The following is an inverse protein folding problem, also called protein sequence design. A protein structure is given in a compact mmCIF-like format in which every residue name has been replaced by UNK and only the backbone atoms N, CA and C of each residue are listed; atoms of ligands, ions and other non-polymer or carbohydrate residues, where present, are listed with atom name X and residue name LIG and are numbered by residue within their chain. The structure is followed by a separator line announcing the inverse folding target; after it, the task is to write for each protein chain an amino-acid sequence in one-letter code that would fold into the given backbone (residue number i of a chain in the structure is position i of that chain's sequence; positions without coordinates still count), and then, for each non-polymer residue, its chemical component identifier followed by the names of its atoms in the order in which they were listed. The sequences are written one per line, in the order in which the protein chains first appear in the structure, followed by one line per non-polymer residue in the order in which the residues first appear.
data_IF_723123126216
#
_entry.id   IF_723123126216
#
_cell.length_a   1.000
_cell.length_b   1.000
_cell.length_c   1.000
_cell.angle_alpha   90.00
_cell.angle_beta   90.00
_cell.angle_gamma   90.00
#
_symmetry.space_group_name_H-M   'P 1'
#
loop_
_entity.id
_entity.type
_entity.pdbx_description
1 polymer ?
#
# COMPACT_ATOMS: atom_id res chain seq x y z
N UNK A 1 2.78 2.89 20.19
CA UNK A 1 2.29 4.01 20.20
C UNK A 1 0.97 4.30 20.70
N UNK A 2 1.20 5.65 21.59
CA UNK A 2 0.00 5.54 22.69
C UNK A 2 -1.13 6.23 21.84
N UNK A 3 -2.55 5.73 22.54
CA UNK A 3 -3.63 6.75 22.37
C UNK A 3 -3.48 8.33 22.16
N UNK A 4 -2.77 9.34 22.76
CA UNK A 4 -2.22 10.19 22.47
C UNK A 4 -2.11 10.95 21.33
N UNK A 5 -1.47 9.97 19.72
CA UNK A 5 -1.08 10.65 18.64
C UNK A 5 -2.35 10.54 17.61
N UNK A 6 -3.34 8.54 18.21
CA UNK A 6 -4.70 8.90 17.93
C UNK A 6 -5.69 9.54 17.51
N UNK A 7 -5.54 10.49 19.51
CA UNK A 7 -6.44 11.42 19.38
C UNK A 7 -6.08 12.45 19.09
N UNK A 8 -4.85 12.84 18.84
CA UNK A 8 -4.57 14.22 18.06
C UNK A 8 -4.74 14.42 16.54
N UNK A 9 -4.19 12.59 15.89
CA UNK A 9 -4.93 13.10 14.45
C UNK A 9 -6.59 12.74 14.22
N UNK A 10 -7.15 12.11 15.62
CA UNK A 10 -8.53 12.31 15.27
C UNK A 10 -8.97 14.20 15.29
N UNK A 11 -8.24 14.76 16.36
CA UNK A 11 -8.43 15.87 16.45
C UNK A 11 -8.41 17.03 15.27
N UNK A 12 -7.09 16.65 13.87
CA UNK A 12 -6.73 17.67 12.87
C UNK A 12 -8.16 16.88 12.08
N UNK A 13 -8.10 15.56 12.10
CA UNK A 13 -9.19 15.00 11.13
C UNK A 13 -10.51 15.62 11.28
N UNK A 14 -11.08 16.52 12.53
CA UNK A 14 -12.46 16.93 12.82
C UNK A 14 -12.11 18.56 12.13
N UNK A 15 -10.79 19.00 12.58
CA UNK A 15 -10.56 20.65 12.20
C UNK A 15 -10.16 20.46 10.86
N UNK A 16 -9.74 19.45 9.75
CA UNK A 16 -9.94 18.93 8.51
C UNK A 16 -11.20 19.26 7.91
N UNK A 17 -12.12 18.34 8.30
CA UNK A 17 -13.25 18.58 7.97
C UNK A 17 -14.52 19.57 8.28
N UNK A 18 -14.13 20.21 9.29
CA UNK A 18 -14.49 21.74 9.56
C UNK A 18 -14.22 22.94 8.76
N UNK A 19 -12.92 23.04 7.94
CA UNK A 19 -12.49 23.93 7.17
C UNK A 19 -12.77 23.60 5.60
N UNK A 20 -13.53 22.67 5.20
CA UNK A 20 -14.29 22.36 3.98
C UNK A 20 -13.29 21.57 2.88
N UNK A 21 -12.16 21.23 3.50
CA UNK A 21 -11.02 19.83 3.09
C UNK A 21 -11.26 18.79 2.93
N UNK A 22 -11.21 18.02 1.87
CA UNK A 22 -11.12 16.62 1.69
C UNK A 22 -11.22 16.15 3.08
N UNK A 23 -11.53 15.29 3.89
CA UNK A 23 -10.72 14.18 4.78
C UNK A 23 -9.76 13.40 3.93
N UNK A 24 -9.50 12.95 2.84
CA UNK A 24 -8.55 12.49 2.76
C UNK A 24 -7.20 12.81 2.63
N UNK A 25 -7.24 14.37 2.60
CA UNK A 25 -6.30 15.28 2.38
C UNK A 25 -5.76 15.11 3.93
N UNK A 26 -6.19 15.35 5.08
CA UNK A 26 -6.15 15.49 6.37
C UNK A 26 -5.48 14.19 7.17
N UNK A 27 -5.88 13.20 6.62
CA UNK A 27 -5.04 11.69 6.12
C UNK A 27 -3.48 11.82 5.71
N UNK A 28 -3.28 12.63 5.02
CA UNK A 28 -2.03 12.42 4.19
C UNK A 28 -1.03 13.54 4.98
N UNK A 29 -1.76 14.50 5.26
CA UNK A 29 -1.07 15.88 5.85
C UNK A 29 -0.60 15.04 7.20
N UNK A 30 -1.35 14.26 8.46
CA UNK A 30 -1.17 13.88 9.45
C UNK A 30 -0.09 12.58 9.54
N UNK A 31 -0.39 12.19 8.06
CA UNK A 31 1.06 10.85 7.88
C UNK A 31 2.33 11.76 7.69
N UNK A 32 2.23 12.82 7.03
CA UNK A 32 3.54 13.28 6.48
C UNK A 32 4.24 13.94 7.90
N UNK A 33 3.41 13.74 9.14
CA UNK A 33 4.06 14.59 10.81
C UNK A 33 4.12 13.52 10.98
N UNK A 34 4.18 11.64 10.85
CA UNK A 34 4.98 11.12 11.90
C UNK A 34 6.13 10.97 11.63
N UNK A 35 7.20 10.72 12.40
CA UNK A 35 8.53 10.81 12.47
C UNK A 35 8.85 9.30 11.95
N UNK A 36 9.30 9.33 10.86
CA UNK A 36 10.25 8.29 9.62
C UNK A 36 12.11 7.89 10.25
N UNK A 37 11.94 8.67 11.31
CA UNK A 37 13.51 8.31 11.97
C UNK A 37 13.73 7.30 13.39
N UNK A 38 14.39 6.25 13.33
CA UNK A 38 14.47 5.62 14.77
C UNK A 38 15.51 6.26 15.87
N UNK A 39 15.00 5.97 17.52
CA UNK A 39 15.30 6.81 18.18
C UNK A 39 16.97 5.98 18.88
N UNK A 40 17.07 4.99 18.27
CA UNK A 40 18.03 4.30 18.63
C UNK A 40 18.87 4.07 17.46
N UNK A 41 20.69 4.25 17.46
CA UNK A 41 21.83 4.69 16.78
C UNK A 41 21.88 3.04 16.29
N UNK A 42 22.66 2.67 15.01
CA UNK A 42 22.69 1.05 14.48
C UNK A 42 24.07 0.48 15.66
N UNK A 43 24.71 1.48 15.97
CA UNK A 43 26.49 1.47 17.17
C UNK A 43 25.67 0.71 18.10
N UNK A 44 24.50 1.57 19.06
CA UNK A 44 24.19 1.13 20.22
C UNK A 44 23.45 0.26 19.76
N UNK A 45 22.44 -0.12 19.08
CA UNK A 45 21.13 -1.41 19.15
C UNK A 45 22.99 -2.69 19.19
N UNK A 46 24.03 -2.65 18.47
CA UNK A 46 24.89 -3.56 18.38
C UNK A 46 25.39 -4.01 19.50
N UNK A 47 25.59 -2.89 20.43
CA UNK A 47 26.47 -2.82 21.61
C UNK A 47 25.52 -3.58 22.95
N UNK A 48 24.13 -2.87 22.72
CA UNK A 48 23.02 -3.29 23.71
C UNK A 48 22.36 -4.67 23.52
N UNK A 49 22.30 -5.07 22.25
CA UNK A 49 21.99 -6.05 21.60
C UNK A 49 22.79 -7.23 22.35
N UNK A 50 24.03 -6.88 22.24
CA UNK A 50 25.14 -8.18 22.46
C UNK A 50 25.48 -8.61 23.73
N UNK A 51 25.11 -6.84 24.79
CA UNK A 51 24.87 -7.33 25.91
C UNK A 51 23.58 -8.31 26.93
N UNK A 52 22.84 -8.27 26.21
CA UNK A 52 21.39 -8.72 26.56
C UNK A 52 21.39 -10.48 26.01
N UNK A 53 22.08 -10.48 24.66
CA UNK A 53 22.28 -11.88 24.25
C UNK A 53 23.06 -12.36 25.50
N UNK A 54 24.58 -12.25 25.69
CA UNK A 54 25.18 -12.28 26.81
C UNK A 54 24.88 -12.71 28.12
N UNK A 55 23.83 -12.05 28.14
CA UNK A 55 23.07 -12.32 29.58
C UNK A 55 21.61 -13.12 29.47
N UNK A 56 21.21 -13.45 28.24
CA UNK A 56 20.73 -14.28 28.08
C UNK A 56 21.29 -15.66 28.46
N UNK A 57 22.34 -15.98 27.38
CA UNK A 57 23.37 -17.00 27.20
C UNK A 57 23.39 -17.17 28.71
N UNK A 58 24.15 -16.05 29.32
CA UNK A 58 24.38 -16.49 31.24
C UNK A 58 22.96 -17.06 31.96
N UNK A 59 21.50 -16.76 31.43
CA UNK A 59 20.32 -17.27 32.11
C UNK A 59 20.13 -18.68 31.77
N UNK A 60 20.79 -19.46 30.25
CA UNK A 60 20.50 -20.38 30.10
C UNK A 60 21.33 -21.96 30.87
N UNK A 61 22.37 -21.01 31.63
CA UNK A 61 23.16 -22.03 32.19
C UNK A 61 22.81 -22.92 33.82
N UNK A 62 21.70 -21.90 34.33
CA UNK A 62 21.00 -22.13 35.51
C UNK A 62 19.60 -22.89 35.12
N UNK A 63 19.11 -23.28 34.56
CA UNK A 63 17.82 -23.99 34.85
C UNK A 63 17.39 -24.33 33.42
N UNK A 64 16.83 -26.19 33.00
CA UNK A 64 16.29 -26.14 32.03
C UNK A 64 15.03 -26.04 31.44
N UNK A 65 14.60 -25.47 32.01
CA UNK A 65 13.07 -24.85 31.77
C UNK A 65 12.75 -23.17 31.67
N UNK A 66 12.65 -23.02 30.10
CA UNK A 66 12.27 -21.46 30.14
C UNK A 66 11.08 -20.80 30.94
N UNK A 67 10.41 -21.04 31.55
CA UNK A 67 9.00 -21.01 32.12
C UNK A 67 9.40 -20.26 33.71
N UNK A 68 10.90 -20.97 34.33
CA UNK A 68 10.39 -20.86 35.81
C UNK A 68 11.91 -20.12 35.86
N UNK A 69 12.68 -19.07 35.10
CA UNK A 69 13.65 -18.64 34.85
C UNK A 69 13.51 -17.20 34.64
N UNK A 70 13.06 -16.14 35.37
CA UNK A 70 12.71 -14.97 35.62
C UNK A 70 14.01 -14.29 34.76
N UNK A 71 15.23 -14.10 35.38
CA UNK A 71 16.26 -13.47 34.19
C UNK A 71 16.48 -13.91 32.85
N UNK A 72 16.06 -15.14 32.61
CA UNK A 72 15.63 -15.44 30.65
C UNK A 72 14.43 -14.56 30.39
N UNK A 73 13.48 -14.44 30.67
CA UNK A 73 12.33 -13.81 30.21
C UNK A 73 12.02 -12.75 30.27
N UNK A 74 13.26 -11.62 31.49
CA UNK A 74 13.60 -10.63 31.29
C UNK A 74 14.54 -9.83 30.27
N UNK A 75 15.43 -11.04 30.41
CA UNK A 75 16.00 -10.79 28.68
C UNK A 75 15.69 -10.52 27.55
N UNK A 76 14.76 -11.58 27.00
CA UNK A 76 13.86 -11.82 26.23
C UNK A 76 13.41 -10.40 25.91
N UNK A 77 12.33 -10.08 27.18
CA UNK A 77 11.66 -8.73 27.05
C UNK A 77 12.59 -7.86 26.88
N UNK A 78 13.72 -7.39 27.37
CA UNK A 78 14.76 -6.29 26.91
C UNK A 78 15.11 -6.26 25.36
N UNK A 79 15.55 -7.95 24.77
CA UNK A 79 15.67 -7.77 23.55
C UNK A 79 14.61 -7.77 22.53
N UNK A 80 13.14 -7.68 22.82
CA UNK A 80 11.90 -7.50 22.36
C UNK A 80 11.99 -5.77 22.06
N UNK A 81 11.94 -5.20 23.74
CA UNK A 81 11.83 -3.64 23.61
C UNK A 81 13.08 -3.43 22.72
N UNK A 82 14.37 -3.04 22.61
CA UNK A 82 15.26 -2.64 22.15
C UNK A 82 15.29 -3.23 20.11
N UNK A 83 14.61 -4.24 20.00
CA UNK A 83 14.11 -4.37 18.86
C UNK A 83 13.31 -3.66 18.04
N UNK A 84 12.02 -3.34 19.01
CA UNK A 84 10.85 -2.13 18.62
C UNK A 84 11.91 -0.87 18.52
N UNK A 85 12.32 -0.25 19.70
CA UNK A 85 12.83 0.96 19.62
C UNK A 85 14.09 1.20 18.48
N UNK A 86 14.49 0.59 17.13
CA UNK A 86 15.23 0.41 16.19
C UNK A 86 14.24 0.84 15.24
N UNK A 87 13.03 -0.08 15.27
CA UNK A 87 12.33 0.57 13.68
C UNK A 87 11.64 1.84 14.26
N UNK A 88 11.28 2.22 13.21
CA UNK A 88 10.72 3.76 13.01
C UNK A 88 9.72 3.99 13.32
N UNK A 89 8.86 4.66 14.20
CA UNK A 89 7.55 4.95 14.56
C UNK A 89 6.68 5.18 13.21
N UNK A 90 7.29 5.76 11.92
CA UNK A 90 6.25 5.15 10.92
C UNK A 90 5.91 3.90 10.50
N UNK A 91 7.04 2.93 10.36
CA UNK A 91 7.14 1.68 10.24
C UNK A 91 6.60 0.87 10.67
N UNK A 92 6.30 1.34 12.09
CA UNK A 92 5.47 0.40 13.26
C UNK A 92 3.73 0.94 13.21
N UNK A 93 3.54 2.06 12.52
CA UNK A 93 2.39 2.49 12.60
C UNK A 93 1.91 2.07 11.60
N UNK A 94 2.63 1.61 10.15
CA UNK A 94 2.01 1.28 8.79
C UNK A 94 1.73 -0.23 8.69
N UNK A 95 2.40 -0.85 9.96
CA UNK A 95 2.42 -2.48 9.75
C UNK A 95 1.07 -2.66 10.73
N UNK A 96 0.86 -1.86 11.93
CA UNK A 96 -0.36 -1.72 12.24
C UNK A 96 -1.45 -1.86 11.68
N UNK A 97 -1.46 -0.18 10.46
CA UNK A 97 -2.83 0.08 9.80
C UNK A 97 -2.90 -0.88 8.56
N UNK A 98 -1.93 -1.82 8.03
CA UNK A 98 -1.99 -2.29 7.02
C UNK A 98 -3.01 -3.30 6.69
N UNK A 99 -2.73 -4.27 7.89
CA UNK A 99 -4.18 -5.19 7.83
C UNK A 99 -5.71 -4.49 8.50
N UNK A 100 -5.80 -3.58 9.12
CA UNK A 100 -7.16 -2.58 8.92
C UNK A 100 -7.25 -2.34 7.52
N UNK A 101 -6.78 -1.76 6.95
CA UNK A 101 -6.71 -0.87 6.02
C UNK A 101 -7.54 -1.84 4.95
N UNK A 102 -6.58 -3.55 4.55
CA UNK A 102 -6.45 -4.03 3.36
C UNK A 102 -7.53 -4.96 3.67
N UNK A 103 -8.08 -5.53 4.68
CA UNK A 103 -8.86 -6.13 4.89
C UNK A 103 -10.64 -5.79 5.82
N UNK A 104 -10.26 -4.40 6.02
CA UNK A 104 -11.57 -4.08 6.56
C UNK A 104 -12.14 -2.71 5.95
N UNK A 105 -10.88 -1.88 5.75
CA UNK A 105 -11.32 -0.33 4.76
C UNK A 105 -11.32 -0.50 3.74
N UNK A 106 -10.42 -1.04 3.24
CA UNK A 106 -10.81 -0.87 0.94
C UNK A 106 -11.98 -2.22 0.51
N UNK A 107 -11.93 -3.15 1.75
CA UNK A 107 -13.00 -4.22 1.00
C UNK A 107 -14.58 -3.56 1.08
N UNK A 108 -14.51 -2.19 2.56
CA UNK A 108 -15.90 -1.99 2.54
C UNK A 108 -16.32 -0.77 2.15
N UNK A 109 -15.06 0.11 1.77
CA UNK A 109 -14.98 1.20 0.83
C UNK A 109 -15.63 0.61 -0.51
N UNK A 110 -15.32 -0.41 -1.24
CA UNK A 110 -15.12 -1.08 -2.39
C UNK A 110 -17.18 -1.41 -2.18
N UNK A 111 -17.06 -1.85 -1.39
CA UNK A 111 -18.95 -2.46 -0.80
C UNK A 111 -19.58 -1.21 -0.88
N UNK A 112 -19.22 -0.49 -0.07
CA UNK A 112 -19.99 0.82 -0.28
C UNK A 112 -20.08 1.70 -1.69
N UNK A 113 -19.23 1.49 -2.45
CA UNK A 113 -19.27 2.30 -3.45
C UNK A 113 -19.54 1.82 -5.18
N UNK A 114 -19.62 -0.05 -4.53
CA UNK A 114 -19.77 -0.96 -5.69
C UNK A 114 -20.92 -1.20 -5.60
N UNK A 115 -21.94 -0.75 -4.88
CA UNK A 115 -23.60 -0.72 -4.95
C UNK A 115 -24.04 0.33 -5.90
N UNK A 116 -23.64 -0.67 -7.09
CA UNK A 116 -24.20 0.09 -9.00
C UNK A 116 -25.37 -0.93 -8.99
N UNK A 117 -26.31 -0.27 -9.46
CA UNK A 117 -27.59 -0.76 -10.12
C UNK A 117 -27.18 -1.86 -11.54
N UNK A 118 -25.92 -2.71 -11.51
CA UNK A 118 -25.43 -3.36 -12.61
C UNK A 118 -25.81 -3.53 -13.13
N UNK A 119 -27.28 -3.94 -13.19
CA UNK A 119 -28.33 -5.08 -14.22
C UNK A 119 -28.99 -4.23 -14.54
N UNK A 120 -29.25 -2.76 -14.42
CA UNK A 120 -30.04 -1.91 -15.06
C UNK A 120 -29.36 -0.71 -16.04
N UNK A 121 -28.28 -0.63 -15.24
CA UNK A 121 -27.33 0.74 -15.20
C UNK A 121 -26.03 0.14 -16.75
N UNK A 122 -26.14 -0.83 -16.96
CA UNK A 122 -25.29 -1.82 -17.87
C UNK A 122 -24.98 -0.91 -19.45
N UNK A 123 -26.28 -1.26 -19.65
CA UNK A 123 -26.77 -0.65 -21.34
C UNK A 123 -26.17 0.74 -21.45
N UNK A 124 -26.65 1.52 -20.37
CA UNK A 124 -26.53 2.51 -20.61
C UNK A 124 -25.71 3.20 -20.34
N UNK A 125 -24.75 2.34 -19.49
CA UNK A 125 -22.84 3.01 -19.73
C UNK A 125 -22.44 2.46 -20.91
N UNK A 126 -22.68 1.30 -21.62
CA UNK A 126 -22.12 1.21 -22.89
C UNK A 126 -22.69 2.34 -24.09
N UNK A 127 -23.38 3.07 -24.27
CA UNK A 127 -23.97 3.95 -24.56
C UNK A 127 -22.79 5.32 -24.06
N UNK A 128 -22.59 5.27 -23.22
CA UNK A 128 -22.49 6.69 -22.38
C UNK A 128 -20.61 6.99 -22.51
N UNK A 129 -20.33 7.89 -23.29
CA UNK A 129 -18.64 8.50 -23.09
C UNK A 129 -18.29 8.87 -22.24
N UNK A 130 -18.80 9.18 -21.17
CA UNK A 130 -18.07 8.87 -19.77
C UNK A 130 -16.96 7.39 -19.15
N UNK A 131 -17.98 6.75 -20.17
CA UNK A 131 -17.79 5.21 -19.52
C UNK A 131 -16.25 4.72 -20.29
N UNK A 132 -16.90 5.03 -21.60
CA UNK A 132 -15.34 4.38 -22.67
C UNK A 132 -14.72 5.71 -22.39
N UNK A 133 -14.66 6.67 -21.93
CA UNK A 133 -13.53 7.51 -21.32
C UNK A 133 -12.41 7.21 -20.58
N UNK A 134 -12.97 6.82 -19.51
CA UNK A 134 -12.90 6.12 -18.34
C UNK A 134 -11.99 4.70 -19.16
N UNK A 135 -12.60 3.74 -19.46
CA UNK A 135 -11.87 3.01 -19.94
C UNK A 135 -10.83 3.22 -20.61
N UNK A 136 -10.94 3.79 -21.92
CA UNK A 136 -9.81 4.28 -22.74
C UNK A 136 -8.54 4.97 -21.34
N UNK A 137 -8.95 5.93 -20.63
CA UNK A 137 -7.86 6.61 -19.41
C UNK A 137 -7.50 5.32 -18.64
N UNK A 138 -7.88 4.21 -18.33
CA UNK A 138 -7.21 3.14 -17.79
C UNK A 138 -7.08 2.26 -18.28
N UNK A 139 -7.34 1.84 -19.39
CA UNK A 139 -6.73 0.43 -20.01
C UNK A 139 -5.82 1.15 -21.17
N UNK A 140 -5.64 2.48 -21.56
CA UNK A 140 -4.68 2.66 -22.68
C UNK A 140 -3.83 4.10 -22.08
N UNK A 141 -4.47 5.06 -21.43
CA UNK A 141 -3.99 6.27 -20.94
C UNK A 141 -2.63 5.81 -19.75
N UNK A 142 -3.07 5.24 -19.13
CA UNK A 142 -1.79 5.14 -17.84
C UNK A 142 -0.92 4.29 -18.26
N UNK A 143 -1.08 2.95 -19.26
CA UNK A 143 0.03 2.16 -19.32
C UNK A 143 1.07 3.09 -20.32
N UNK A 144 0.00 3.65 -21.47
CA UNK A 144 1.22 5.04 -22.08
C UNK A 144 1.87 5.89 -21.34
N UNK A 145 0.87 6.09 -20.71
CA UNK A 145 1.90 7.71 -19.69
C UNK A 145 2.48 7.04 -18.69
N UNK A 146 2.75 5.51 -17.65
CA UNK A 146 3.61 5.26 -17.36
C UNK A 146 4.89 4.73 -18.09
N UNK A 147 4.67 3.96 -19.07
CA UNK A 147 5.64 3.23 -20.05
C UNK A 147 6.57 4.89 -20.48
N UNK A 148 5.70 6.01 -21.13
CA UNK A 148 6.38 6.95 -21.63
C UNK A 148 7.75 7.78 -20.34
N UNK A 149 6.59 7.97 -19.43
CA UNK A 149 7.28 8.68 -18.30
C UNK A 149 8.77 8.06 -18.20
N UNK A 150 8.69 6.59 -17.81
CA UNK A 150 9.65 5.95 -17.23
C UNK A 150 10.76 5.82 -18.57
N UNK A 151 10.49 5.70 -19.92
CA UNK A 151 11.11 5.93 -21.09
C UNK A 151 11.88 7.29 -21.07
N UNK A 152 11.28 8.45 -20.57
CA UNK A 152 11.78 9.80 -20.69
C UNK A 152 12.69 9.86 -19.34
N UNK A 153 12.51 9.50 -17.98
CA UNK A 153 13.35 9.52 -16.92
C UNK A 153 14.24 8.47 -17.31
N UNK A 154 14.43 7.39 -17.87
CA UNK A 154 15.49 6.16 -18.69
C UNK A 154 16.52 7.40 -19.36
N UNK A 155 16.23 7.64 -20.38
CA UNK A 155 16.65 8.93 -21.23
C UNK A 155 17.25 9.90 -20.70
N UNK A 156 16.74 10.51 -20.04
CA UNK A 156 17.29 11.51 -19.14
C UNK A 156 18.83 11.21 -17.97
N UNK A 157 18.64 10.06 -18.15
CA UNK A 157 19.86 9.76 -17.03
C UNK A 157 19.48 9.99 -15.20
N UNK A 158 17.92 9.95 -15.21
CA UNK A 158 17.69 10.25 -13.83
C UNK A 158 17.45 8.94 -13.06
N UNK A 159 17.04 8.03 -14.06
CA UNK A 159 16.53 6.54 -13.83
C UNK A 159 17.29 5.60 -14.56
N UNK A 160 17.52 4.36 -13.96
CA UNK A 160 18.64 3.19 -14.75
C UNK A 160 17.55 1.97 -14.46
N UNK A 161 17.36 1.54 -15.54
CA UNK A 161 16.67 0.40 -15.85
C UNK A 161 17.39 -1.14 -15.76
N UNK A 162 17.14 -1.54 -14.91
CA UNK A 162 17.88 -2.84 -14.13
C UNK A 162 17.94 -3.82 -15.52
N UNK A 163 19.14 -4.64 -15.65
CA UNK A 163 19.69 -5.61 -16.70
C UNK A 163 18.82 -7.12 -16.56
N UNK A 164 17.80 -7.45 -15.55
CA UNK A 164 16.69 -8.41 -15.60
C UNK A 164 15.43 -7.79 -16.00
N UNK A 165 15.51 -6.53 -16.12
CA UNK A 165 14.51 -6.19 -16.56
C UNK A 165 14.12 -5.83 -17.67
N UNK A 166 13.28 -6.15 -19.13
CA UNK A 166 12.86 -5.60 -20.13
C UNK A 166 11.79 -4.81 -20.32
N UNK A 167 11.60 -3.59 -21.24
CA UNK A 167 10.61 -2.99 -21.72
C UNK A 167 9.36 -4.01 -21.45
N UNK A 168 9.14 -5.07 -21.65
CA UNK A 168 7.96 -5.19 -22.02
C UNK A 168 7.21 -5.40 -20.50
N UNK A 169 8.47 -5.73 -19.49
CA UNK A 169 7.82 -5.60 -18.11
C UNK A 169 7.53 -4.71 -17.55
N UNK A 170 7.85 -3.61 -18.00
CA UNK A 170 7.64 -2.38 -17.70
C UNK A 170 6.27 -2.08 -18.18
N UNK A 171 5.99 -2.03 -19.58
CA UNK A 171 4.42 -2.41 -20.50
C UNK A 171 3.53 -3.09 -19.71
N UNK A 172 3.97 -4.31 -19.15
CA UNK A 172 3.18 -5.29 -18.90
C UNK A 172 2.65 -4.83 -17.15
N UNK A 173 3.75 -4.44 -16.35
CA UNK A 173 3.57 -3.51 -14.98
C UNK A 173 2.59 -2.24 -15.31
N UNK A 174 3.07 -1.23 -16.31
CA UNK A 174 2.05 -0.43 -16.49
C UNK A 174 0.91 -0.91 -16.57
N UNK A 175 0.20 -1.90 -17.15
CA UNK A 175 -1.13 -2.37 -17.51
C UNK A 175 -1.96 -2.46 -16.33
N UNK A 176 -0.72 -3.41 -15.24
CA UNK A 176 -1.30 -3.27 -13.65
C UNK A 176 -1.35 -2.29 -13.23
N UNK A 177 -1.04 -1.25 -13.55
CA UNK A 177 -1.06 0.24 -13.09
C UNK A 177 -2.58 0.84 -13.62
N UNK A 178 -3.04 0.26 -14.51
CA UNK A 178 -4.42 0.77 -15.23
C UNK A 178 -5.67 0.44 -14.14
N UNK A 179 -4.92 -0.42 -12.95
CA UNK A 179 -6.11 -1.49 -12.25
C UNK A 179 -6.65 0.12 -11.33
N UNK A 180 -7.39 0.90 -11.89
CA UNK A 180 -7.86 2.05 -10.98
C UNK A 180 -8.78 1.75 -10.01
N UNK A 181 -9.17 0.74 -9.70
CA UNK A 181 -10.96 0.34 -8.94
C UNK A 181 -11.12 1.46 -7.56
N UNK A 182 -10.35 1.42 -6.53
CA UNK A 182 -10.72 1.73 -5.30
C UNK A 182 -10.53 3.51 -5.45
N UNK A 183 -9.30 3.93 -6.42
CA UNK A 183 -8.65 5.07 -6.13
C UNK A 183 -9.92 5.87 -7.66
N UNK A 184 -9.95 5.31 -8.43
CA UNK A 184 -10.90 5.87 -9.75
C UNK A 184 -12.57 5.60 -9.30
N UNK A 185 -13.26 5.11 -8.21
CA UNK A 185 -14.28 4.88 -7.31
C UNK A 185 -14.36 6.33 -6.90
N UNK A 186 -13.01 6.57 -6.09
CA UNK A 186 -13.06 7.85 -4.97
C UNK A 186 -13.31 8.75 -5.83
N UNK A 187 -12.52 9.08 -6.62
CA UNK A 187 -12.16 10.40 -7.80
C UNK A 187 -13.15 10.26 -8.54
N UNK A 188 -14.02 9.52 -8.57
CA UNK A 188 -15.56 9.85 -9.51
C UNK A 188 -16.32 10.30 -8.47
N UNK A 189 -16.62 9.54 -7.28
CA UNK A 189 -17.54 10.74 -6.18
C UNK A 189 -16.83 11.79 -5.78
N UNK A 190 -16.16 12.35 -6.44
CA UNK A 190 -15.45 13.95 -6.07
C UNK A 190 -15.71 14.11 -7.05
N UNK A 191 -15.55 13.98 -8.71
CA UNK A 191 -15.89 14.93 -10.06
C UNK A 191 -17.35 14.56 -10.10
N UNK A 192 -17.74 13.60 -9.87
CA UNK A 192 -19.74 13.86 -10.09
C UNK A 192 -20.60 13.51 -9.55
N UNK A 193 -21.50 14.53 -9.44
CA UNK A 193 -22.77 14.17 -8.80
C UNK A 193 -23.37 12.74 -8.83
N UNK A 194 -24.02 12.62 -7.46
CA UNK A 194 -24.79 11.41 -7.53
C UNK A 194 -26.39 11.34 -8.93
N UNK A 195 -25.75 10.09 -9.90
CA UNK A 195 -26.64 10.43 -10.64
C UNK A 195 -26.32 9.29 -11.95
N UNK A 196 -26.96 9.64 -13.27
CA UNK A 196 -26.54 8.50 -14.16
C UNK A 196 -25.17 8.60 -14.72
N UNK A 197 -24.00 10.28 -14.72
CA UNK A 197 -22.87 9.80 -15.34
C UNK A 197 -22.14 9.26 -14.46
N UNK A 198 -22.58 9.60 -13.00
CA UNK A 198 -21.67 8.43 -11.74
C UNK A 198 -21.43 7.26 -11.94
N UNK A 199 -22.56 6.85 -12.04
CA UNK A 199 -22.98 5.39 -12.31
C UNK A 199 -22.04 4.45 -13.60
N UNK A 200 -22.35 5.42 -15.13
CA UNK A 200 -21.91 4.94 -16.22
C UNK A 200 -20.31 4.79 -15.96
N UNK A 201 -19.49 5.77 -14.73
CA UNK A 201 -18.38 6.54 -14.78
C UNK A 201 -17.88 5.16 -13.97
N UNK A 202 -18.31 4.49 -12.88
CA UNK A 202 -18.22 3.71 -11.80
C UNK A 202 -18.45 2.12 -12.58
N UNK A 203 -19.30 2.38 -13.64
CA UNK A 203 -19.09 1.12 -14.84
C UNK A 203 -17.75 1.05 -15.55
N UNK A 204 -17.53 1.97 -16.42
CA UNK A 204 -16.31 1.62 -16.80
C UNK A 204 -15.15 1.99 -16.21
N UNK A 205 -15.07 2.32 -14.59
CA UNK A 205 -13.72 1.57 -13.42
C UNK A 205 -14.05 0.50 -13.37
N UNK A 206 -14.75 -0.60 -13.47
CA UNK A 206 -14.55 -2.16 -12.95
C UNK A 206 -14.44 -2.54 -14.37
N UNK A 207 -15.11 -1.97 -15.73
CA UNK A 207 -14.99 -2.77 -16.76
C UNK A 207 -13.20 -2.55 -17.04
N UNK A 208 -12.84 -1.13 -16.84
CA UNK A 208 -11.38 -0.80 -17.42
C UNK A 208 -10.64 -1.58 -16.46
N UNK A 209 -10.92 -1.62 -15.35
CA UNK A 209 -9.76 -2.28 -14.23
C UNK A 209 -10.01 -3.72 -14.35
N UNK A 210 -10.68 -5.05 -14.88
CA UNK A 210 -11.04 -6.03 -15.45
C UNK A 210 -9.78 -6.13 -16.30
N UNK A 211 -10.11 -5.13 -17.34
CA UNK A 211 -9.17 -5.67 -19.08
C UNK A 211 -7.69 -4.96 -18.70
N UNK A 212 -7.34 -4.01 -18.05
CA UNK A 212 -6.04 -3.94 -17.85
C UNK A 212 -5.26 -4.69 -16.88
N UNK A 213 -6.41 -5.27 -16.06
CA UNK A 213 -5.60 -5.97 -14.72
C UNK A 213 -5.29 -7.64 -15.84
N UNK A 214 -6.34 -8.03 -16.31
CA UNK A 214 -6.14 -9.60 -17.44
C UNK A 214 -5.10 -9.04 -18.47
N UNK A 215 -5.15 -7.83 -18.87
CA UNK A 215 -4.08 -7.52 -20.26
C UNK A 215 -2.28 -7.67 -19.05
N UNK A 216 -2.73 -7.03 -18.19
CA UNK A 216 -1.24 -6.82 -17.67
C UNK A 216 -0.97 -8.25 -17.01
N UNK A 217 -1.92 -8.97 -16.46
CA UNK A 217 -1.15 -10.34 -16.25
C UNK A 217 -0.85 -11.80 -17.30
N UNK A 218 -1.46 -11.40 -17.99
CA UNK A 218 -1.11 -12.22 -19.69
C UNK A 218 -0.01 -11.69 -20.08
N UNK A 219 0.21 -10.16 -20.30
CA UNK A 219 1.55 -9.94 -20.52
C UNK A 219 2.85 -9.90 -19.91
N UNK A 220 2.73 -10.09 -18.40
CA UNK A 220 3.39 -10.58 -17.73
C UNK A 220 4.07 -12.15 -17.16
N UNK A 221 2.86 -12.92 -17.62
CA UNK A 221 3.01 -14.28 -17.61
C UNK A 221 3.70 -14.91 -18.61
N UNK A 222 3.59 -14.50 -19.93
CA UNK A 222 4.41 -14.65 -21.36
C UNK A 222 5.85 -14.24 -21.17
N UNK A 223 5.87 -13.21 -20.58
CA UNK A 223 7.63 -12.59 -19.86
C UNK A 223 8.41 -13.07 -19.36
N UNK A 224 7.88 -13.08 -18.18
CA UNK A 224 8.56 -13.29 -16.81
C UNK A 224 9.07 -15.21 -17.23
N UNK A 225 10.75 -15.42 -16.67
CA UNK A 225 10.80 -16.38 -16.62
C UNK A 225 10.34 -17.40 -15.68
N UNK A 226 10.31 -18.67 -15.54
CA UNK A 226 9.40 -20.03 -15.12
C UNK A 226 9.91 -19.10 -13.70
N UNK A 227 9.19 -19.59 -12.12
CA UNK A 227 10.07 -19.59 -10.51
C UNK A 227 11.20 -20.19 -10.33
N UNK A 228 12.69 -19.75 -10.12
CA UNK A 228 13.37 -20.48 -10.30
C UNK A 228 13.40 -21.45 -8.73
N UNK A 229 13.09 -22.73 -9.11
CA UNK A 229 12.96 -23.52 -8.25
C UNK A 229 14.21 -23.38 -6.87
N UNK A 230 14.05 -22.64 -5.67
CA UNK A 230 14.89 -21.98 -4.79
C UNK A 230 15.75 -23.64 -4.84
N UNK A 231 17.15 -24.19 -4.87
CA UNK A 231 17.60 -25.06 -4.55
C UNK A 231 17.59 -25.23 -2.76
N UNK A 232 16.77 -26.25 -2.26
CA UNK A 232 16.88 -26.81 -0.60
C UNK A 232 18.36 -26.77 -0.65
N UNK A 233 19.45 -26.36 -0.10
CA UNK A 233 20.40 -26.81 0.56
C UNK A 233 20.22 -26.59 1.93
#
# INVERSE_FOLDING_TARGET
MGPTYAVLGLGVWIAVFASGVHATAAGVLVAMTVPARSWINPSEFLVRGRQLLDAFEAACYATTSMLANEPQQQASESLERLSEDVQTPMTHLQHRLNPLVAFGILPLFAFANAGIPLVSGFGDALMSPVAWGVVAGLVIGKPLGITLFAWLAVRAGVAVLPGAIAWRHVFGIACLGGIGFTISLFVTELAFEAGPVADAARIGILMGSIVSGVAGYVLLSETLPPPRDEVEA
#
